data_IF_837575119223
#
_entry.id   IF_837575119223
#
_cell.length_a   1.000
_cell.length_b   1.000
_cell.length_c   1.000
_cell.angle_alpha   90.00
_cell.angle_beta   90.00
_cell.angle_gamma   90.00
#
_symmetry.space_group_name_H-M   'P 1'
#
loop_
_entity.id
_entity.type
_entity.pdbx_description
1 polymer ?
#
# COMPACT_ATOMS: atom_id res chain seq x y z
N UNK A 1 -0.47 1.21 -20.49
CA UNK A 1 0.32 2.33 -19.87
C UNK A 1 -0.59 3.52 -20.10
N UNK A 2 -0.85 4.21 -21.45
CA UNK A 2 -1.53 5.25 -21.15
C UNK A 2 -2.84 5.58 -20.88
N UNK A 3 -3.64 4.12 -20.51
CA UNK A 3 -5.08 4.41 -19.84
C UNK A 3 -4.40 4.27 -18.65
N UNK A 4 -3.67 3.74 -17.54
CA UNK A 4 -3.25 4.47 -16.53
C UNK A 4 -2.68 5.71 -16.29
N UNK A 5 -1.51 6.24 -17.04
CA UNK A 5 -1.61 7.71 -17.15
C UNK A 5 -3.32 8.67 -17.26
N UNK A 6 -3.78 8.46 -17.82
CA UNK A 6 -5.30 8.98 -17.99
C UNK A 6 -5.71 8.55 -16.84
N UNK A 7 -6.11 7.73 -15.96
CA UNK A 7 -6.59 7.61 -14.80
C UNK A 7 -5.66 8.59 -13.55
N UNK A 8 -4.34 8.62 -13.79
CA UNK A 8 -3.18 9.34 -12.62
C UNK A 8 -3.79 10.97 -12.48
N UNK A 9 -3.75 11.39 -14.13
CA UNK A 9 -4.29 12.60 -14.48
C UNK A 9 -5.68 12.93 -13.80
N UNK A 10 -6.53 11.88 -13.88
CA UNK A 10 -8.08 12.42 -13.30
C UNK A 10 -7.89 12.42 -11.99
N UNK A 11 -6.74 11.60 -11.15
CA UNK A 11 -6.77 11.81 -9.41
C UNK A 11 -6.01 12.74 -9.47
N UNK A 12 -5.24 13.24 -10.18
CA UNK A 12 -4.22 14.87 -9.92
C UNK A 12 -5.19 15.79 -10.13
N UNK A 13 -6.58 15.77 -10.45
CA UNK A 13 -7.62 16.93 -10.84
C UNK A 13 -8.11 16.73 -9.92
N UNK A 14 -8.92 15.62 -9.22
CA UNK A 14 -10.07 14.99 -8.33
C UNK A 14 -8.87 16.05 -6.46
N UNK A 15 -7.91 15.57 -6.34
CA UNK A 15 -6.90 16.09 -5.30
C UNK A 15 -6.71 17.05 -5.61
N UNK A 16 -6.65 18.07 -6.34
CA UNK A 16 -5.94 19.36 -6.61
C UNK A 16 -4.53 19.15 -6.45
N UNK A 17 -3.40 18.37 -6.55
CA UNK A 17 -2.05 18.12 -6.43
C UNK A 17 -1.49 17.82 -7.65
N UNK A 18 -0.64 18.21 -8.24
CA UNK A 18 0.10 17.93 -9.21
C UNK A 18 0.96 16.62 -9.36
N UNK A 19 0.95 15.87 -10.45
CA UNK A 19 1.71 14.88 -10.48
C UNK A 19 2.49 14.57 -11.49
N UNK A 20 3.91 14.73 -11.22
CA UNK A 20 5.23 14.35 -12.26
C UNK A 20 4.93 12.77 -12.55
N UNK A 21 5.14 12.56 -13.61
CA UNK A 21 5.36 10.80 -14.13
C UNK A 21 6.37 10.18 -14.76
N UNK A 22 7.67 10.15 -14.05
CA UNK A 22 8.92 9.04 -14.69
C UNK A 22 8.52 7.92 -14.71
N UNK A 23 8.78 7.47 -15.63
CA UNK A 23 8.50 5.49 -16.15
C UNK A 23 9.67 4.71 -17.03
N UNK A 24 9.73 3.56 -16.19
CA UNK A 24 10.66 2.77 -17.54
C UNK A 24 9.69 2.13 -18.10
N UNK A 25 9.69 2.56 -19.64
CA UNK A 25 8.63 2.04 -20.25
C UNK A 25 8.19 1.08 -21.15
N UNK A 26 9.54 0.13 -20.90
CA UNK A 26 9.87 -1.26 -21.41
C UNK A 26 9.18 -2.18 -20.27
N UNK A 27 9.28 -2.04 -19.24
CA UNK A 27 8.58 -2.69 -18.09
C UNK A 27 7.25 -2.35 -17.80
N UNK A 28 6.93 -1.18 -17.90
CA UNK A 28 5.53 -0.44 -17.21
C UNK A 28 5.78 -0.20 -15.62
N UNK A 29 6.58 -0.21 -15.30
CA UNK A 29 7.31 0.64 -14.02
C UNK A 29 7.17 1.78 -14.38
N UNK A 30 5.80 2.20 -13.10
CA UNK A 30 5.44 3.78 -13.12
C UNK A 30 6.29 4.50 -11.63
N UNK A 31 6.80 5.88 -11.84
CA UNK A 31 7.28 6.22 -10.79
C UNK A 31 6.18 7.68 -10.57
N UNK A 32 5.21 7.53 -9.87
CA UNK A 32 3.96 8.92 -10.06
C UNK A 32 4.99 9.43 -8.92
N UNK A 33 5.24 10.87 -9.02
CA UNK A 33 6.01 11.77 -7.98
C UNK A 33 4.75 13.11 -7.67
N UNK A 34 3.82 12.47 -6.90
CA UNK A 34 3.23 13.85 -6.05
C UNK A 34 4.30 14.71 -5.62
N UNK A 35 3.33 16.57 -5.88
CA UNK A 35 4.09 17.44 -5.44
C UNK A 35 3.18 17.71 -4.75
N UNK A 36 3.67 18.30 -3.22
CA UNK A 36 2.84 19.06 -2.21
C UNK A 36 3.46 19.88 -1.50
N UNK A 37 3.21 20.62 -0.91
CA UNK A 37 3.19 21.62 0.03
C UNK A 37 3.03 21.08 1.69
N UNK A 38 4.66 20.44 2.47
CA UNK A 38 4.28 19.82 3.65
C UNK A 38 3.81 21.05 4.71
N UNK A 39 3.79 22.70 4.41
CA UNK A 39 3.84 23.66 5.27
C UNK A 39 2.02 24.13 5.23
N UNK A 40 1.29 23.04 3.92
CA UNK A 40 -0.03 23.42 4.46
C UNK A 40 -0.70 22.20 4.98
N UNK A 41 -1.50 22.67 6.14
CA UNK A 41 -2.05 21.29 6.98
C UNK A 41 -2.77 20.45 6.16
N UNK A 42 -2.93 19.44 6.21
CA UNK A 42 -3.72 18.55 5.45
C UNK A 42 -3.10 18.09 4.27
N UNK A 43 -2.22 18.38 3.63
CA UNK A 43 -1.67 18.33 2.20
C UNK A 43 -1.18 16.56 2.44
N UNK A 44 -0.50 16.42 3.00
CA UNK A 44 0.49 15.21 3.06
C UNK A 44 -0.46 14.53 3.19
N UNK A 45 -1.71 14.02 4.12
CA UNK A 45 -2.63 13.50 4.07
C UNK A 45 -3.36 13.09 3.01
N UNK A 46 -3.53 14.17 1.79
CA UNK A 46 -3.86 13.97 1.08
C UNK A 46 -3.12 13.57 -0.61
N UNK A 47 -1.84 13.60 0.34
CA UNK A 47 -0.98 13.19 -0.88
C UNK A 47 -0.76 11.46 -0.59
N UNK A 48 -1.08 11.16 0.45
CA UNK A 48 -1.33 9.56 1.25
C UNK A 48 -2.28 9.17 0.80
N UNK A 49 -3.73 9.54 0.42
CA UNK A 49 -4.89 9.16 0.13
C UNK A 49 -3.91 8.81 -1.62
N UNK A 50 -4.00 10.06 -2.21
CA UNK A 50 -3.74 9.66 -3.79
C UNK A 50 -2.57 9.25 -3.76
N UNK A 51 -1.87 8.74 -3.43
CA UNK A 51 -1.12 7.40 -3.65
C UNK A 51 -1.50 6.09 -3.49
N UNK A 52 -2.23 6.17 -2.49
CA UNK A 52 -3.12 4.62 -2.11
C UNK A 52 -3.78 4.78 -3.51
N UNK A 53 -5.08 5.28 -4.00
CA UNK A 53 -5.65 5.14 -5.07
C UNK A 53 -5.15 4.85 -6.58
N UNK A 54 -3.79 5.42 -6.27
CA UNK A 54 -2.77 5.10 -7.84
C UNK A 54 -2.31 3.18 -7.52
N UNK A 55 -2.13 3.37 -6.14
CA UNK A 55 -1.50 1.71 -5.95
C UNK A 55 -2.92 0.68 -6.43
N UNK A 56 -4.14 1.18 -5.85
CA UNK A 56 -5.32 0.61 -6.10
C UNK A 56 -5.23 0.24 -7.44
N UNK A 57 -5.06 1.30 -8.48
CA UNK A 57 -5.42 1.38 -10.07
C UNK A 57 -4.47 0.25 -10.32
N UNK A 58 -3.36 0.44 -10.05
CA UNK A 58 -2.38 -0.04 -10.38
C UNK A 58 -2.44 -2.01 -10.57
N UNK A 59 -3.10 -2.54 -9.29
CA UNK A 59 -3.50 -3.77 -8.69
C UNK A 59 -4.51 -4.02 -9.40
N UNK A 60 -6.09 -2.82 -9.93
CA UNK A 60 -6.89 -3.51 -10.60
C UNK A 60 -6.34 -3.45 -11.84
N UNK A 61 -5.41 -2.99 -12.82
CA UNK A 61 -4.86 -3.26 -13.67
C UNK A 61 -3.76 -4.35 -14.10
N UNK A 62 -3.58 -5.55 -12.88
CA UNK A 62 -3.25 -6.67 -12.67
C UNK A 62 -1.35 -6.48 -12.79
N UNK A 63 -1.02 -5.23 -12.39
CA UNK A 63 0.23 -5.10 -11.64
C UNK A 63 0.27 -5.33 -10.25
N UNK A 64 1.58 -4.21 -9.79
CA UNK A 64 1.59 -4.66 -8.54
C UNK A 64 1.84 -3.22 -7.95
N UNK A 65 1.68 -3.37 -6.55
CA UNK A 65 2.25 -2.20 -5.47
C UNK A 65 3.75 -1.63 -5.30
N UNK A 66 4.56 -2.41 -5.90
CA UNK A 66 5.98 -2.34 -5.89
C UNK A 66 6.68 -2.80 -7.37
N UNK A 67 7.53 -2.33 -7.84
CA UNK A 67 7.94 -2.76 -9.41
C UNK A 67 9.67 -3.31 -8.65
N UNK A 68 10.37 -2.14 -8.14
CA UNK A 68 11.42 -1.98 -7.66
C UNK A 68 11.61 -1.65 -6.30
N UNK A 69 10.88 -0.61 -5.68
CA UNK A 69 11.62 0.07 -3.96
C UNK A 69 11.29 -0.39 -2.89
N UNK A 70 10.42 -1.80 -3.14
CA UNK A 70 9.79 -1.78 -2.24
C UNK A 70 8.52 -1.70 -1.56
N UNK A 71 8.30 -2.27 -0.46
CA UNK A 71 7.15 -2.15 -0.05
C UNK A 71 7.49 -0.46 1.37
N UNK A 72 8.55 -1.03 2.24
CA UNK A 72 8.68 -0.19 3.25
C UNK A 72 7.94 0.28 4.59
N UNK A 73 7.59 1.62 4.65
CA UNK A 73 6.83 1.75 5.37
C UNK A 73 5.85 2.21 4.79
N UNK A 74 5.81 2.99 3.43
CA UNK A 74 5.35 4.26 2.78
C UNK A 74 3.52 2.99 2.38
N UNK A 75 3.69 1.62 2.09
CA UNK A 75 2.98 0.99 1.16
C UNK A 75 2.18 -0.72 1.75
N UNK A 76 2.62 -0.10 2.79
CA UNK A 76 1.83 -1.10 4.27
C UNK A 76 0.61 -1.33 3.89
N UNK A 77 -0.28 -0.19 3.83
CA UNK A 77 -1.64 -0.76 3.78
C UNK A 77 -1.91 -1.42 1.98
N UNK A 78 -1.25 -0.77 1.13
CA UNK A 78 -1.60 -1.59 -0.01
C UNK A 78 -1.19 -2.79 -0.27
N UNK A 79 -0.59 -3.13 0.91
CA UNK A 79 -0.42 -4.70 0.75
C UNK A 79 -1.31 -5.65 1.29
N UNK A 80 -2.60 -5.09 1.70
CA UNK A 80 -3.88 -5.48 2.65
C UNK A 80 -4.52 -5.83 0.96
N UNK A 81 -4.51 -5.21 0.09
CA UNK A 81 -5.56 -4.99 -1.12
C UNK A 81 -4.78 -5.47 -2.06
N UNK A 82 -3.50 -5.70 -2.14
CA UNK A 82 -2.92 -6.92 -3.11
C UNK A 82 -2.92 -7.89 -2.27
N UNK A 83 -2.97 -8.58 -1.45
CA UNK A 83 -3.19 -9.78 -1.20
C UNK A 83 -3.70 -10.14 -0.24
N UNK A 84 -4.29 -11.59 -0.24
CA UNK A 84 -5.13 -12.47 0.79
C UNK A 84 -4.89 -12.74 2.37
N UNK A 85 -5.33 -12.70 3.06
CA UNK A 85 -5.16 -13.11 4.78
C UNK A 85 -3.73 -13.98 4.49
N UNK A 86 -4.22 -15.20 4.00
CA UNK A 86 -3.54 -16.34 3.90
C UNK A 86 -2.20 -15.85 3.19
N UNK A 87 -2.00 -15.43 2.08
CA UNK A 87 -0.83 -14.49 1.82
C UNK A 87 0.03 -13.68 2.63
N UNK A 88 -0.57 -13.05 3.52
CA UNK A 88 -0.04 -12.14 4.41
C UNK A 88 0.58 -13.07 5.81
N UNK A 89 -0.46 -13.79 6.06
CA UNK A 89 0.48 -15.16 7.06
C UNK A 89 1.36 -15.86 6.53
N UNK A 90 1.57 -15.78 5.37
CA UNK A 90 2.82 -16.79 4.37
C UNK A 90 3.96 -15.73 5.03
N UNK A 91 3.79 -14.14 4.52
CA UNK A 91 4.78 -13.69 4.82
C UNK A 91 5.31 -13.11 6.05
N UNK A 92 4.03 -13.33 7.26
CA UNK A 92 4.41 -13.14 8.73
C UNK A 92 5.18 -14.57 8.82
N UNK A 93 5.03 -15.64 8.60
CA UNK A 93 5.40 -16.92 9.10
C UNK A 93 7.29 -16.76 8.54
N UNK A 94 7.39 -15.88 6.87
CA UNK A 94 9.09 -16.24 6.47
C UNK A 94 9.91 -15.20 7.81
N UNK A 95 8.79 -14.20 7.64
CA UNK A 95 9.54 -13.13 8.45
C UNK A 95 9.89 -13.91 9.61
N UNK A 96 8.88 -14.23 10.48
CA UNK A 96 9.47 -15.09 11.89
C UNK A 96 10.49 -15.74 11.63
N UNK A 97 10.54 -16.73 10.80
CA UNK A 97 11.42 -17.60 10.96
C UNK A 97 12.61 -17.15 10.76
N UNK A 98 13.15 -16.41 10.23
CA UNK A 98 14.47 -15.31 10.24
C UNK A 98 15.08 -14.44 11.07
N UNK A 99 13.40 -13.76 11.28
CA UNK A 99 13.40 -12.86 12.59
C UNK A 99 12.82 -12.74 13.81
N UNK A 100 13.09 -14.51 14.82
CA UNK A 100 11.93 -14.65 15.41
C UNK A 100 11.81 -13.84 16.86
N UNK A 101 12.57 -12.57 16.96
CA UNK A 101 12.63 -11.51 17.78
C UNK A 101 12.49 -9.90 17.36
N UNK A 102 11.78 -9.64 16.20
CA UNK A 102 11.32 -8.91 15.94
C UNK A 102 12.54 -7.56 15.30
N UNK A 103 13.43 -8.18 15.23
CA UNK A 103 14.95 -6.66 15.05
C UNK A 103 15.25 -6.31 14.02
N UNK A 104 15.03 -6.64 13.05
CA UNK A 104 15.12 -6.12 11.89
C UNK A 104 14.02 -5.68 11.19
N UNK A 105 14.09 -4.73 10.83
CA UNK A 105 12.76 -3.78 10.06
C UNK A 105 11.66 -4.19 10.91
N UNK A 106 11.44 -3.75 12.02
CA UNK A 106 10.34 -3.51 12.80
C UNK A 106 8.95 -2.81 12.39
N UNK A 107 7.71 -3.16 11.67
CA UNK A 107 6.51 -2.35 11.14
C UNK A 107 6.88 -2.15 9.75
N UNK A 108 8.08 -2.61 9.35
CA UNK A 108 8.20 -2.63 7.70
C UNK A 108 7.73 -3.56 6.82
N UNK A 109 7.44 -3.74 5.49
CA UNK A 109 7.27 -4.46 4.80
C UNK A 109 5.85 -5.59 4.44
N UNK A 110 5.68 -6.00 6.06
CA UNK A 110 4.48 -7.12 6.28
C UNK A 110 3.74 -6.64 7.36
N UNK A 111 2.38 -5.62 6.65
CA UNK A 111 1.43 -5.21 7.70
C UNK A 111 0.88 -6.25 8.70
N UNK A 112 0.69 -5.88 10.24
CA UNK A 112 -0.23 -6.14 11.17
C UNK A 112 -1.36 -6.71 10.84
N UNK A 113 -2.49 -8.11 10.49
CA UNK A 113 -3.43 -8.35 10.57
C UNK A 113 -4.49 -6.95 11.08
N UNK A 114 -4.08 -6.10 12.15
CA UNK A 114 -5.62 -5.43 12.66
C UNK A 114 -5.68 -4.17 11.76
N UNK A 115 -3.99 -3.80 10.89
CA UNK A 115 -4.28 -2.82 9.97
C UNK A 115 -5.07 -3.46 8.80
N UNK A 116 -4.70 -4.30 8.46
CA UNK A 116 -5.68 -4.80 7.42
C UNK A 116 -7.30 -4.81 7.61
N UNK A 117 -7.33 -4.75 8.83
CA UNK A 117 -8.96 -5.09 9.34
C UNK A 117 -9.38 -3.53 9.63
N UNK A 118 -8.96 -2.15 10.06
CA UNK A 118 -9.24 -0.99 10.37
C UNK A 118 -9.75 -0.64 8.54
N UNK A 119 -8.48 -1.06 7.27
CA UNK A 119 -9.41 -1.27 6.23
C UNK A 119 -9.89 -1.23 5.33
N UNK A 120 -10.58 -1.90 6.22
CA UNK A 120 -11.96 -2.45 5.93
C UNK A 120 -11.37 -4.27 4.53
N UNK A 121 -10.60 -4.39 4.93
CA UNK A 121 -9.85 -5.18 3.66
C UNK A 121 -10.02 -6.68 4.39
N UNK A 122 -9.88 -6.76 5.90
CA UNK A 122 -10.30 -7.86 6.37
C UNK A 122 -11.64 -8.69 6.17
N UNK A 123 -11.92 -9.66 5.95
CA UNK A 123 -13.27 -10.49 5.92
C UNK A 123 -13.21 -11.19 7.31
N UNK A 124 -14.13 -10.15 8.71
CA UNK A 124 -14.40 -10.92 10.05
C UNK A 124 -15.50 -11.63 9.15
N UNK A 125 -15.56 -13.31 9.35
CA UNK A 125 -16.40 -14.34 9.23
C UNK A 125 -17.28 -14.00 10.77
N UNK A 126 -18.74 -14.19 10.69
CA UNK A 126 -19.72 -13.96 11.61
C UNK A 126 -18.80 -13.37 12.86
N UNK A 127 -18.63 -12.57 12.81
CA UNK A 127 -17.73 -11.20 13.90
C UNK A 127 -16.69 -12.08 14.52
N UNK A 128 -15.60 -12.78 14.58
CA UNK A 128 -14.90 -13.70 15.00
C UNK A 128 -13.93 -13.23 14.00
N UNK A 129 -12.96 -12.57 14.55
CA UNK A 129 -11.37 -12.06 14.15
C UNK A 129 -10.59 -13.49 14.00
N UNK A 130 -9.65 -13.15 12.95
CA UNK A 130 -9.01 -14.65 12.78
C UNK A 130 -7.86 -15.06 13.35
N UNK A 131 -7.57 -13.66 14.45
CA UNK A 131 -6.35 -13.82 15.38
C UNK A 131 -6.58 -12.78 16.69
N UNK A 132 -7.36 -13.60 17.15
CA UNK A 132 -7.92 -12.98 18.71
C UNK A 132 -6.91 -12.88 19.49
N UNK A 133 -5.71 -13.47 19.76
CA UNK A 133 -4.60 -13.83 20.61
C UNK A 133 -3.71 -12.83 19.91
N UNK A 134 -3.90 -11.75 18.87
CA UNK A 134 -2.83 -11.07 18.47
C UNK A 134 -3.44 -9.32 19.55
N UNK A 135 -2.23 -8.97 19.83
CA UNK A 135 -1.95 -7.90 20.86
C UNK A 135 -2.75 -6.47 19.75
N UNK A 136 -3.66 -5.69 20.51
CA UNK A 136 -3.97 -4.72 19.56
C UNK A 136 -4.23 -3.50 20.10
N UNK A 137 -3.12 -2.18 19.88
CA UNK A 137 -2.61 -1.53 20.36
C UNK A 137 -3.43 -0.25 19.57
#
# INVERSE_FOLDING_TARGET
MYKRQEKINSLSKRYNLRVANVFHAGDGNLHPLILYDAGIPGELEKTEEFGNEILKLCIEAGGSITGEHGVGVEKLDAMCFQYSDAELDVFHQIKAAFDPYSLLNPGKAVPTLHRCAELGNMHVHHGNLPHPELDRF
#
